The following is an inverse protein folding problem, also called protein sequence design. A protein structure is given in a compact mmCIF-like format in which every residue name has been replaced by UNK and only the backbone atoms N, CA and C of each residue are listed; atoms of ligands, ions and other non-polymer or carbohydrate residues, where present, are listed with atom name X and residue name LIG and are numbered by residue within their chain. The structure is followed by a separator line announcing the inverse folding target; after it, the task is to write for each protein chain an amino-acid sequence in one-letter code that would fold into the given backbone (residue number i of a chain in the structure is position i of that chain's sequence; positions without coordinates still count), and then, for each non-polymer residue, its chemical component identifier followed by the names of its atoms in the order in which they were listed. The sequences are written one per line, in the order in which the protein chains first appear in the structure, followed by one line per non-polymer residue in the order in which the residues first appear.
data_IF_786607775042
#
_entry.id   IF_786607775042
#
_cell.length_a   1.000
_cell.length_b   1.000
_cell.length_c   1.000
_cell.angle_alpha   90.00
_cell.angle_beta   90.00
_cell.angle_gamma   90.00
#
_symmetry.space_group_name_H-M   'P 1'
#
loop_
_entity.id
_entity.type
_entity.pdbx_description
1 polymer ?
#
# COMPACT_ATOMS: atom_id res chain seq x y z
N UNK A 1 27.18 -39.20 -8.16
CA UNK A 1 27.73 -38.28 -9.12
C UNK A 1 27.23 -37.50 -9.34
N UNK A 2 26.97 -35.95 -8.97
CA UNK A 2 26.47 -34.80 -8.88
C UNK A 2 26.02 -34.19 -8.05
N UNK A 3 27.00 -33.58 -7.38
CA UNK A 3 26.86 -32.56 -6.74
C UNK A 3 26.61 -31.44 -6.81
N UNK A 4 25.99 -30.57 -6.20
CA UNK A 4 25.77 -29.18 -6.64
C UNK A 4 24.51 -28.77 -7.04
N UNK A 5 23.79 -27.87 -5.80
CA UNK A 5 22.51 -26.58 -5.95
C UNK A 5 22.75 -27.18 -4.26
N UNK A 6 23.55 -26.08 -3.63
CA UNK A 6 23.76 -25.53 -2.03
C UNK A 6 23.03 -24.52 -1.86
N UNK A 7 21.86 -24.83 -1.58
CA UNK A 7 20.33 -23.69 -0.90
C UNK A 7 20.01 -24.24 0.20
N UNK A 8 21.16 -25.07 1.32
CA UNK A 8 20.70 -25.12 2.47
C UNK A 8 20.27 -23.71 3.45
N UNK A 9 18.82 -23.31 3.37
CA UNK A 9 17.82 -22.40 4.39
C UNK A 9 17.50 -23.06 5.63
N UNK A 10 18.22 -23.06 6.44
CA UNK A 10 18.68 -24.06 7.93
C UNK A 10 19.15 -23.07 8.13
N UNK A 11 19.01 -21.66 9.41
CA UNK A 11 19.44 -21.13 10.31
C UNK A 11 18.53 -19.50 10.09
N UNK A 12 17.45 -19.65 10.58
CA UNK A 12 17.19 -18.56 11.70
C UNK A 12 16.64 -19.18 13.12
N UNK A 13 17.60 -18.74 14.03
CA UNK A 13 17.00 -19.18 15.68
C UNK A 13 15.26 -19.08 15.78
N UNK A 14 14.76 -19.67 15.67
CA UNK A 14 13.32 -19.59 16.45
C UNK A 14 13.59 -19.88 17.77
N UNK A 15 14.21 -19.04 18.97
CA UNK A 15 13.58 -18.93 19.92
C UNK A 15 12.59 -19.60 20.10
N UNK A 16 12.35 -20.76 20.94
CA UNK A 16 11.15 -20.94 21.54
C UNK A 16 9.35 -20.55 21.38
N UNK A 17 8.84 -20.42 20.16
CA UNK A 17 7.98 -19.75 19.83
C UNK A 17 6.80 -20.00 20.92
N UNK A 18 6.98 -20.53 21.89
CA UNK A 18 5.92 -20.81 23.14
C UNK A 18 6.68 -19.81 23.72
N UNK A 19 7.47 -19.24 23.93
CA UNK A 19 8.46 -18.04 24.62
C UNK A 19 8.30 -16.62 23.88
N UNK A 20 7.65 -16.19 22.16
CA UNK A 20 7.84 -15.59 21.60
C UNK A 20 6.08 -14.55 22.27
N UNK A 21 6.50 -13.42 22.42
CA UNK A 21 5.33 -12.62 22.99
C UNK A 21 4.04 -11.92 22.07
N UNK A 22 4.80 -12.50 20.90
CA UNK A 22 4.15 -11.48 19.45
C UNK A 22 2.96 -12.74 19.06
N UNK A 23 3.79 -13.95 19.10
CA UNK A 23 3.24 -15.25 18.49
C UNK A 23 1.81 -15.32 20.04
N UNK A 24 2.61 -15.35 21.39
CA UNK A 24 1.45 -15.87 22.88
C UNK A 24 0.42 -14.75 22.73
N UNK A 25 0.60 -13.34 22.11
CA UNK A 25 -0.94 -12.05 21.60
C UNK A 25 -1.39 -12.88 20.67
N UNK A 26 -1.31 -12.98 19.89
CA UNK A 26 -1.82 -13.06 18.47
C UNK A 26 -2.54 -14.81 18.35
N UNK A 27 -1.96 -15.69 19.37
CA UNK A 27 -2.52 -17.01 20.18
C UNK A 27 -3.80 -16.72 20.95
N UNK A 28 -3.78 -16.02 22.08
CA UNK A 28 -4.61 -15.71 22.60
C UNK A 28 -6.07 -14.80 22.08
N UNK A 29 -5.75 -14.25 20.97
CA UNK A 29 -6.71 -13.41 19.86
C UNK A 29 -7.33 -14.58 18.95
N UNK A 30 -6.33 -15.79 18.71
CA UNK A 30 -7.27 -16.82 18.41
C UNK A 30 -8.00 -17.43 19.41
N UNK A 31 -7.67 -17.74 20.17
CA UNK A 31 -8.27 -18.36 21.14
C UNK A 31 -9.45 -17.89 22.08
N UNK A 32 -9.92 -16.10 21.44
CA UNK A 32 -11.13 -15.71 21.97
C UNK A 32 -11.17 -13.93 22.63
N UNK A 33 -9.86 -14.01 22.85
CA UNK A 33 -9.33 -12.82 23.29
C UNK A 33 -9.74 -11.86 22.85
N UNK A 34 -10.60 -10.69 23.99
CA UNK A 34 -10.80 -9.37 23.37
C UNK A 34 -9.72 -8.37 22.92
N UNK A 35 -9.25 -8.36 20.97
CA UNK A 35 -8.26 -6.97 20.95
C UNK A 35 -8.35 -6.15 22.23
N UNK A 36 -9.77 -5.79 22.40
CA UNK A 36 -9.74 -4.79 22.82
C UNK A 36 -8.66 -4.47 24.60
N UNK A 37 -8.34 -5.57 24.91
CA UNK A 37 -7.65 -5.91 26.35
C UNK A 37 -6.15 -5.65 26.08
N UNK A 38 -5.65 -5.09 24.34
CA UNK A 38 -4.30 -5.31 24.29
C UNK A 38 -4.50 -3.73 24.12
N UNK A 39 -5.35 -2.90 23.52
CA UNK A 39 -5.41 -1.55 23.17
C UNK A 39 -4.69 -0.44 23.96
N UNK A 40 -3.99 0.06 23.46
CA UNK A 40 -3.14 1.13 24.17
C UNK A 40 -1.58 0.33 24.87
N UNK A 41 -1.64 -0.48 24.53
CA UNK A 41 -0.51 -1.47 25.40
C UNK A 41 0.86 -1.72 24.47
N UNK A 42 1.23 -2.83 24.96
CA UNK A 42 3.11 -2.76 24.26
C UNK A 42 2.75 -3.27 23.18
N UNK A 43 1.14 -4.21 22.85
CA UNK A 43 1.17 -4.94 21.39
C UNK A 43 0.76 -4.02 20.42
N UNK A 44 -0.23 -3.06 20.90
CA UNK A 44 -1.00 -1.51 20.15
C UNK A 44 0.21 -1.13 19.07
N UNK A 45 0.31 -1.57 17.82
CA UNK A 45 1.01 -0.84 17.41
C UNK A 45 0.88 0.65 16.94
N UNK A 46 -0.66 1.07 17.07
CA UNK A 46 -1.05 2.98 16.97
C UNK A 46 -0.80 3.40 18.25
N UNK A 47 -0.62 2.79 19.25
CA UNK A 47 0.03 3.03 20.54
C UNK A 47 1.19 3.69 20.61
N UNK A 48 2.06 2.59 20.10
CA UNK A 48 3.52 3.16 19.56
C UNK A 48 4.33 3.98 18.79
N UNK A 49 3.05 3.79 17.70
CA UNK A 49 3.44 5.00 16.70
C UNK A 49 3.08 6.53 16.78
N UNK A 50 2.39 6.09 17.75
CA UNK A 50 1.54 7.86 18.18
C UNK A 50 2.66 8.19 19.33
N UNK A 51 3.22 7.34 20.25
CA UNK A 51 4.44 7.27 21.07
C UNK A 51 5.38 7.82 20.27
N UNK A 52 6.02 7.01 19.74
CA UNK A 52 6.94 7.67 18.73
C UNK A 52 7.15 9.02 17.68
N UNK A 53 5.75 9.65 17.32
CA UNK A 53 5.46 10.81 16.35
C UNK A 53 5.65 12.08 18.01
N UNK A 54 5.38 11.77 18.73
CA UNK A 54 4.29 12.58 19.66
C UNK A 54 6.05 13.47 20.10
N UNK A 55 6.73 12.83 20.20
CA UNK A 55 7.90 12.91 20.99
C UNK A 55 8.11 12.90 22.22
N UNK A 56 6.81 12.19 22.88
CA UNK A 56 7.05 12.09 24.32
C UNK A 56 8.05 10.28 24.45
N UNK A 57 8.39 10.15 23.37
CA UNK A 57 9.38 9.23 23.25
C UNK A 57 10.55 9.70 22.40
N UNK A 58 10.59 11.07 22.17
CA UNK A 58 11.83 11.35 21.73
C UNK A 58 13.51 10.83 21.69
N UNK A 59 13.53 9.92 22.39
CA UNK A 59 14.57 8.79 22.23
C UNK A 59 14.53 7.89 21.76
N UNK A 60 13.41 7.11 21.43
CA UNK A 60 13.52 5.96 20.89
C UNK A 60 14.22 5.64 19.33
N UNK A 61 15.88 5.22 19.87
CA UNK A 61 16.01 4.48 18.92
C UNK A 61 15.50 3.60 18.19
N UNK A 62 15.96 3.25 16.98
CA UNK A 62 15.32 2.00 16.45
C UNK A 62 15.52 0.86 16.80
N UNK A 63 17.10 0.72 18.18
CA UNK A 63 16.76 -0.46 18.97
C UNK A 63 16.15 -0.40 20.06
N UNK A 64 15.47 0.46 20.40
CA UNK A 64 14.66 0.92 21.62
C UNK A 64 12.74 0.30 21.62
N UNK A 65 12.50 0.54 20.22
CA UNK A 65 11.07 -0.13 20.07
C UNK A 65 10.99 -1.47 20.15
N UNK A 66 9.92 -1.86 20.47
CA UNK A 66 9.37 -3.18 21.12
C UNK A 66 9.34 -4.12 20.31
N UNK A 67 10.26 -4.60 18.98
CA UNK A 67 9.98 -4.93 17.75
C UNK A 67 9.42 -6.64 18.32
N UNK A 68 10.37 -7.12 19.45
CA UNK A 68 9.38 -8.28 19.78
C UNK A 68 7.96 -8.89 19.77
N UNK A 69 7.44 -7.54 20.16
CA UNK A 69 5.90 -7.71 20.41
C UNK A 69 4.77 -7.90 19.24
N UNK A 70 5.93 -7.51 17.97
CA UNK A 70 5.17 -7.60 16.31
C UNK A 70 5.26 -9.20 15.77
N UNK A 71 4.84 -9.80 14.95
CA UNK A 71 5.33 -11.02 13.65
C UNK A 71 6.49 -10.39 12.71
N UNK A 72 7.10 -11.25 12.62
CA UNK A 72 8.57 -10.31 11.82
C UNK A 72 9.33 -8.97 12.60
N UNK A 73 9.39 -8.48 13.77
CA UNK A 73 9.51 -7.42 14.39
C UNK A 73 10.99 -7.02 13.92
N UNK A 74 11.95 -8.22 14.35
CA UNK A 74 13.17 -8.67 14.59
C UNK A 74 14.02 -8.10 12.72
N UNK A 75 13.13 -8.96 12.29
CA UNK A 75 13.87 -8.97 10.72
C UNK A 75 12.97 -7.67 9.87
N UNK A 76 11.87 -6.79 10.69
CA UNK A 76 11.85 -5.32 10.25
C UNK A 76 12.55 -4.60 10.45
N UNK A 77 13.05 -4.87 12.03
CA UNK A 77 14.29 -3.72 12.22
C UNK A 77 15.04 -3.87 11.63
N UNK A 78 15.92 -5.14 11.53
CA UNK A 78 17.41 -5.52 10.76
C UNK A 78 17.40 -4.73 9.55
N UNK A 79 15.98 -4.70 8.40
CA UNK A 79 16.34 -4.31 7.19
C UNK A 79 15.80 -2.77 7.27
N UNK A 80 15.17 -2.03 8.63
CA UNK A 80 15.38 -0.96 8.56
C UNK A 80 16.54 0.07 8.84
N UNK A 81 17.39 -0.85 9.87
CA UNK A 81 18.55 -0.62 9.68
C UNK A 81 19.75 -0.56 8.50
N UNK A 82 19.66 -1.58 7.66
CA UNK A 82 20.11 -1.48 6.84
C UNK A 82 20.07 -0.36 5.61
N UNK A 83 18.71 -0.11 5.48
CA UNK A 83 18.30 1.25 5.09
C UNK A 83 19.11 2.38 5.25
N UNK A 84 18.90 2.76 6.62
CA UNK A 84 19.51 3.69 7.16
C UNK A 84 21.42 3.83 7.14
N UNK A 85 21.77 2.72 6.98
CA UNK A 85 23.24 2.98 6.43
C UNK A 85 23.87 3.03 5.30
N UNK A 86 22.64 2.60 4.30
CA UNK A 86 22.65 2.90 3.02
C UNK A 86 24.08 2.11 2.34
N UNK A 87 23.98 0.56 2.52
CA UNK A 87 24.71 -0.17 2.00
C UNK A 87 24.27 -1.32 1.01
N UNK A 88 24.69 -1.91 0.14
CA UNK A 88 24.54 -3.02 -0.96
C UNK A 88 23.14 -3.89 -0.73
N UNK A 89 22.98 -4.13 0.53
CA UNK A 89 21.66 -5.06 1.00
C UNK A 89 20.52 -4.63 1.27
N UNK A 90 20.55 -2.59 0.91
CA UNK A 90 19.29 -1.64 0.79
C UNK A 90 18.15 -2.52 0.00
N UNK A 91 18.58 -3.09 -1.26
CA UNK A 91 17.32 -3.85 -2.24
C UNK A 91 16.92 -5.51 -1.07
N UNK A 92 17.35 -5.80 -0.83
CA UNK A 92 17.19 -7.19 0.26
C UNK A 92 16.04 -6.88 1.38
N UNK A 93 16.71 -5.71 2.18
CA UNK A 93 16.17 -5.13 3.01
C UNK A 93 14.37 -4.61 2.58
N UNK A 94 14.31 -3.80 1.19
CA UNK A 94 12.78 -3.17 0.67
C UNK A 94 12.16 -4.70 0.30
N UNK A 95 12.76 -5.64 0.03
CA UNK A 95 12.18 -7.16 -0.74
C UNK A 95 11.62 -7.67 0.87
N UNK A 96 12.28 -7.76 1.80
CA UNK A 96 11.55 -8.14 2.93
C UNK A 96 10.38 -7.20 3.57
N UNK A 97 10.62 -6.02 3.22
CA UNK A 97 9.45 -4.64 3.68
C UNK A 97 7.92 -5.13 2.41
N UNK A 98 8.20 -5.10 1.52
CA UNK A 98 7.78 -5.10 0.41
C UNK A 98 6.71 -6.66 0.15
N UNK A 99 7.61 -7.65 0.94
CA UNK A 99 7.44 -9.17 0.78
C UNK A 99 6.36 -9.34 2.05
N UNK A 100 6.44 -8.62 3.32
CA UNK A 100 5.52 -8.67 4.50
C UNK A 100 4.29 -8.31 4.22
N UNK A 101 4.33 -7.19 3.54
CA UNK A 101 3.11 -6.53 2.75
C UNK A 101 2.01 -7.15 2.12
N UNK A 102 3.06 -8.00 1.42
CA UNK A 102 2.58 -9.20 0.29
C UNK A 102 1.82 -10.35 1.07
N UNK A 103 2.38 -10.23 2.12
CA UNK A 103 1.87 -12.14 2.43
C UNK A 103 1.19 -11.82 3.37
N UNK A 104 0.43 -10.40 3.68
CA UNK A 104 -0.62 -9.58 4.76
C UNK A 104 -0.31 -9.68 6.16
N UNK A 105 1.55 -9.39 6.72
CA UNK A 105 1.93 -9.70 7.81
C UNK A 105 2.69 -8.28 7.76
N UNK A 106 1.99 -7.67 8.14
CA UNK A 106 2.21 -5.72 8.28
C UNK A 106 2.12 -5.02 9.46
N UNK A 107 1.94 -5.77 10.95
CA UNK A 107 1.85 -4.71 11.85
C UNK A 107 3.50 -5.00 11.83
N UNK A 108 4.56 -4.99 12.08
CA UNK A 108 5.98 -4.55 12.16
C UNK A 108 6.34 -3.56 11.33
N UNK A 109 5.57 -3.81 9.94
CA UNK A 109 6.50 -2.64 9.03
C UNK A 109 5.26 -1.78 9.23
N UNK A 110 4.18 -1.59 9.71
CA UNK A 110 3.82 -0.61 10.30
C UNK A 110 4.01 0.24 11.15
N UNK A 111 4.64 -0.13 12.52
CA UNK A 111 5.67 0.19 13.40
C UNK A 111 6.87 0.70 12.82
N UNK A 112 7.28 0.13 11.46
CA UNK A 112 8.64 0.87 10.72
C UNK A 112 8.47 2.11 10.06
N UNK A 113 7.00 2.47 9.92
CA UNK A 113 6.73 3.47 8.90
C UNK A 113 7.46 5.00 9.23
N UNK A 114 7.39 5.34 10.76
CA UNK A 114 7.98 6.85 11.23
C UNK A 114 9.59 6.55 11.38
N UNK A 115 10.11 5.64 10.88
CA UNK A 115 11.36 5.64 10.50
C UNK A 115 12.29 5.29 8.84
N UNK A 116 11.33 5.25 8.41
CA UNK A 116 11.07 5.09 7.05
C UNK A 116 11.08 6.48 6.25
N UNK A 117 10.07 7.25 7.03
CA UNK A 117 9.30 8.60 6.32
C UNK A 117 10.90 9.44 6.25
N UNK A 118 11.74 9.60 7.25
CA UNK A 118 13.03 10.56 7.27
C UNK A 118 14.46 9.92 6.27
N UNK A 119 14.51 8.41 6.02
CA UNK A 119 15.26 7.94 4.83
C UNK A 119 14.34 8.44 3.70
N UNK A 120 13.08 8.04 3.26
CA UNK A 120 12.20 8.70 2.31
C UNK A 120 12.77 9.92 1.90
N UNK A 121 12.99 10.90 2.77
CA UNK A 121 12.64 12.60 2.53
C UNK A 121 14.06 13.00 2.36
N UNK A 122 14.86 12.66 3.00
CA UNK A 122 16.95 12.42 2.76
C UNK A 122 17.00 12.74 1.05
N UNK A 123 17.21 14.34 1.04
CA UNK A 123 17.58 14.13 -0.86
C UNK A 123 18.83 13.19 -1.05
N UNK A 124 19.65 12.93 0.00
CA UNK A 124 20.93 12.31 -0.15
C UNK A 124 21.33 11.04 -0.02
N UNK A 125 19.80 10.11 -0.12
CA UNK A 125 19.75 8.88 0.07
C UNK A 125 19.51 8.05 -1.54
N UNK A 126 20.47 7.36 -1.89
CA UNK A 126 20.18 6.41 -2.90
C UNK A 126 18.55 5.57 -2.45
N UNK A 127 18.08 5.24 -3.82
CA UNK A 127 16.65 4.42 -3.24
C UNK A 127 15.68 4.99 -2.28
N UNK A 128 15.48 6.43 -2.53
CA UNK A 128 14.03 6.87 -1.59
C UNK A 128 12.97 6.78 -2.22
N UNK A 129 12.58 6.85 -3.42
CA UNK A 129 11.67 6.08 -4.53
C UNK A 129 10.75 4.86 -4.12
N UNK A 130 12.21 4.18 -3.97
CA UNK A 130 11.36 2.56 -3.72
C UNK A 130 11.08 2.81 -2.19
N UNK A 131 11.94 3.07 -0.85
CA UNK A 131 11.58 3.44 -0.16
C UNK A 131 9.95 3.96 0.58
N UNK A 132 9.67 4.78 -0.24
CA UNK A 132 8.59 5.41 -0.57
C UNK A 132 7.60 4.52 -0.81
N UNK A 133 7.41 3.81 -1.87
CA UNK A 133 6.90 2.88 -2.25
C UNK A 133 6.10 1.88 -0.80
N UNK A 134 7.41 1.23 -0.65
CA UNK A 134 7.33 0.74 0.66
C UNK A 134 6.75 0.86 2.27
N UNK A 135 7.19 2.33 2.33
CA UNK A 135 6.60 2.81 3.71
C UNK A 135 5.35 3.15 3.62
N UNK A 136 3.99 2.91 2.62
CA UNK A 136 2.86 2.88 2.06
C UNK A 136 2.01 1.40 1.91
N UNK A 137 2.88 1.04 1.98
CA UNK A 137 2.18 -0.80 1.91
C UNK A 137 1.35 -1.31 3.17
N UNK A 138 2.36 -1.13 4.30
CA UNK A 138 1.33 -1.61 5.45
C UNK A 138 -0.42 -0.30 5.91
N UNK A 139 -0.39 0.95 4.88
CA UNK A 139 -1.46 1.88 5.08
C UNK A 139 -2.48 1.28 4.00
N UNK A 140 -3.02 0.23 3.59
CA UNK A 140 -3.58 -0.25 2.52
C UNK A 140 -4.11 -1.54 2.79
N UNK A 141 -5.84 -1.64 2.46
CA UNK A 141 -6.62 -2.74 3.08
C UNK A 141 -5.71 -3.80 2.38
N UNK A 142 -5.62 -4.31 1.31
CA UNK A 142 -5.23 -5.35 1.04
C UNK A 142 -4.16 -5.44 0.14
N UNK A 143 -2.48 -4.94 0.19
CA UNK A 143 -1.51 -4.59 -0.41
C UNK A 143 -1.33 -5.17 -2.00
N UNK A 144 -1.88 -6.29 -2.48
CA UNK A 144 -1.74 -7.52 -3.83
C UNK A 144 -2.90 -8.01 -4.15
N UNK A 145 -2.99 -8.32 -5.57
CA UNK A 145 -3.94 -9.12 -6.04
C UNK A 145 -5.47 -8.40 -6.47
N UNK A 146 -5.45 -7.45 -5.97
CA UNK A 146 -7.05 -6.53 -5.54
C UNK A 146 -7.40 -5.70 -6.52
N UNK A 147 -8.20 -6.16 -7.34
CA UNK A 147 -8.34 -5.45 -8.51
C UNK A 147 -9.83 -4.72 -8.84
N UNK A 148 -10.57 -4.98 -7.95
CA UNK A 148 -12.05 -5.31 -8.24
C UNK A 148 -12.34 -3.43 -7.70
N UNK A 149 -13.63 -3.19 -8.36
CA UNK A 149 -14.15 -1.49 -7.90
C UNK A 149 -14.45 -1.28 -6.51
N UNK A 150 -14.52 -2.06 -5.60
CA UNK A 150 -14.96 -2.48 -4.42
C UNK A 150 -13.15 -2.31 -3.67
N UNK A 151 -12.53 -3.01 -4.11
CA UNK A 151 -11.46 -2.84 -3.52
C UNK A 151 -9.79 -2.51 -3.84
N UNK A 152 -10.07 -2.31 -4.80
CA UNK A 152 -8.05 -1.37 -5.40
C UNK A 152 -8.03 -0.43 -4.89
N UNK A 153 -8.53 0.32 -4.47
CA UNK A 153 -8.53 1.47 -3.69
C UNK A 153 -9.18 1.96 -1.99
N UNK A 154 -9.75 0.67 -1.80
CA UNK A 154 -10.22 0.28 -0.33
C UNK A 154 -9.63 1.12 0.51
N UNK A 155 -10.43 1.80 1.40
CA UNK A 155 -10.18 2.80 2.65
C UNK A 155 -11.30 2.64 3.09
N UNK A 156 -11.26 1.61 4.29
CA UNK A 156 -12.53 1.31 5.52
C UNK A 156 -11.98 2.50 6.60
N UNK A 157 -12.47 3.50 7.04
CA UNK A 157 -12.73 4.38 7.72
C UNK A 157 -13.72 4.38 9.14
N UNK A 158 -14.84 3.56 8.34
CA UNK A 158 -15.61 3.37 9.72
C UNK A 158 -15.59 2.10 10.83
N UNK A 159 -15.32 2.29 12.07
CA UNK A 159 -15.66 0.89 12.36
C UNK A 159 -16.80 0.72 12.84
N UNK A 160 -18.26 0.91 12.70
CA UNK A 160 -18.99 0.59 12.90
C UNK A 160 -19.91 -0.22 12.00
N UNK A 161 -19.01 -0.96 11.05
CA UNK A 161 -19.15 -2.34 10.41
C UNK A 161 -18.73 -3.08 11.23
N UNK A 162 -18.69 -3.31 12.73
CA UNK A 162 -18.40 -4.72 13.31
C UNK A 162 -18.99 -5.52 12.36
N UNK A 163 -18.31 -6.26 11.82
CA UNK A 163 -17.99 -7.59 12.04
C UNK A 163 -18.49 -8.37 12.73
N UNK A 164 -19.51 -9.19 12.55
CA UNK A 164 -19.82 -10.33 13.85
C UNK A 164 -19.15 -11.08 14.61
N UNK A 165 -17.95 -10.89 14.18
CA UNK A 165 -16.49 -11.68 14.95
C UNK A 165 -15.80 -10.96 15.64
N UNK A 166 -16.14 -9.89 15.68
CA UNK A 166 -15.32 -8.95 17.05
C UNK A 166 -13.83 -8.20 16.27
N UNK A 167 -13.66 -8.10 15.73
CA UNK A 167 -12.81 -7.62 14.69
C UNK A 167 -12.88 -6.48 13.82
N UNK A 168 -12.51 -5.60 13.66
CA UNK A 168 -12.25 -4.53 12.69
C UNK A 168 -12.51 -4.94 11.58
N UNK A 169 -13.15 -4.24 10.32
CA UNK A 169 -13.37 -3.88 9.05
C UNK A 169 -12.43 -4.57 7.89
N UNK A 170 -11.12 -4.70 8.86
CA UNK A 170 -10.13 -5.02 7.74
C UNK A 170 -9.79 -6.64 8.38
N UNK A 171 -10.57 -7.17 9.26
CA UNK A 171 -10.11 -8.51 9.44
C UNK A 171 -8.87 -8.51 10.10
N UNK A 172 -7.96 -9.67 10.22
CA UNK A 172 -7.11 -11.05 10.70
C UNK A 172 -6.16 -10.57 9.22
N UNK A 173 -4.71 -10.19 10.31
CA UNK A 173 -3.42 -10.64 9.28
C UNK A 173 -3.03 -12.18 9.20
N UNK A 174 -2.43 -12.70 8.42
CA UNK A 174 -2.03 -14.59 8.72
C UNK A 174 -1.53 -14.41 9.78
N UNK A 175 -0.80 -13.41 10.49
CA UNK A 175 -0.51 -13.75 11.52
C UNK A 175 -1.17 -14.08 12.96
N UNK A 176 -2.47 -13.53 12.30
CA UNK A 176 -3.47 -13.44 13.72
C UNK A 176 -3.69 -12.00 13.76
N UNK A 177 -2.56 -11.28 13.57
CA UNK A 177 -2.48 -9.63 14.08
C UNK A 177 -4.09 -9.06 13.74
N UNK A 178 -4.25 -8.02 14.46
CA UNK A 178 -5.60 -7.17 13.69
C UNK A 178 -5.33 -6.06 12.76
N UNK A 179 -5.93 -6.30 11.21
CA UNK A 179 -5.04 -6.07 10.47
C UNK A 179 -5.04 -4.62 10.26
N UNK A 180 -6.30 -3.65 10.47
CA UNK A 180 -6.64 -2.77 10.64
C UNK A 180 -5.81 -1.81 12.08
N UNK A 181 -5.50 -2.28 13.25
CA UNK A 181 -4.36 -1.47 13.70
C UNK A 181 -3.10 -1.20 13.14
N UNK A 182 -2.58 -2.27 12.25
CA UNK A 182 -1.60 -2.20 11.17
C UNK A 182 -2.23 -0.70 10.20
N UNK A 183 -2.81 -0.57 9.43
CA UNK A 183 -3.18 0.48 8.77
C UNK A 183 -3.32 1.57 9.17
N UNK A 184 -4.34 1.18 9.97
CA UNK A 184 -4.36 2.84 10.92
C UNK A 184 -3.29 3.15 12.08
N UNK A 185 -2.07 2.59 12.27
CA UNK A 185 -1.04 2.92 12.42
C UNK A 185 -0.01 3.27 11.64
N UNK A 186 -0.35 3.22 10.21
CA UNK A 186 0.59 3.42 9.20
C UNK A 186 0.24 4.83 8.87
N UNK A 187 -1.11 4.74 8.41
CA UNK A 187 -2.02 6.06 7.88
C UNK A 187 -1.81 7.06 9.19
N UNK A 188 -1.74 6.95 10.34
CA UNK A 188 -1.60 8.03 11.04
C UNK A 188 0.13 8.50 11.49
N UNK A 189 0.64 7.78 10.78
CA UNK A 189 2.45 8.27 10.64
C UNK A 189 2.08 9.05 9.46
N UNK A 190 1.73 8.69 8.57
CA UNK A 190 1.66 9.34 6.86
C UNK A 190 1.09 10.51 7.09
N UNK A 191 0.00 10.61 7.63
CA UNK A 191 -0.68 11.61 7.94
C UNK A 191 -0.31 12.94 8.89
N UNK A 192 1.00 12.19 10.21
CA UNK A 192 1.39 13.29 10.75
C UNK A 192 2.45 13.83 10.08
N UNK A 193 3.15 13.30 9.31
CA UNK A 193 4.58 13.58 8.58
C UNK A 193 4.22 13.81 6.90
N UNK A 194 2.87 14.41 6.97
CA UNK A 194 2.38 14.74 5.49
C UNK A 194 2.85 16.17 5.21
N UNK A 195 3.07 16.90 5.86
CA UNK A 195 4.08 18.25 5.88
C UNK A 195 5.59 17.59 5.04
N UNK A 196 6.06 16.65 5.25
CA UNK A 196 7.64 16.38 5.22
C UNK A 196 7.32 15.96 3.16
N UNK A 197 6.28 14.95 3.54
CA UNK A 197 6.39 14.29 1.79
C UNK A 197 5.70 14.91 0.89
N UNK A 198 4.44 16.20 1.39
CA UNK A 198 4.03 17.15 0.76
C UNK A 198 5.67 18.04 -0.44
N UNK A 199 6.62 18.18 -0.01
CA UNK A 199 7.49 18.58 -0.97
C UNK A 199 7.85 17.98 -2.08
N UNK A 200 7.88 16.68 -1.61
CA UNK A 200 8.44 15.78 -2.85
C UNK A 200 7.74 15.27 -3.80
N UNK A 201 6.36 15.51 -3.91
CA UNK A 201 5.43 15.98 -5.16
C UNK A 201 6.00 16.56 -6.58
N UNK A 202 7.23 17.69 -5.82
CA UNK A 202 7.74 18.27 -6.94
C UNK A 202 9.01 18.33 -6.73
N UNK A 203 9.69 16.97 -6.57
CA UNK A 203 11.18 16.42 -6.98
C UNK A 203 11.37 16.22 -8.43
N UNK A 204 12.56 16.11 -8.55
CA UNK A 204 13.13 16.13 -10.07
C UNK A 204 13.05 14.99 -10.82
N UNK A 205 12.95 13.66 -9.71
CA UNK A 205 12.84 12.61 -10.42
C UNK A 205 11.22 11.89 -10.47
N UNK A 206 10.67 11.39 -11.65
CA UNK A 206 9.51 11.37 -11.65
C UNK A 206 9.04 10.02 -10.62
N UNK A 207 10.44 9.24 -10.69
CA UNK A 207 9.54 8.02 -10.09
C UNK A 207 9.42 8.37 -8.49
N UNK A 208 10.03 9.56 -7.71
CA UNK A 208 9.70 10.28 -6.35
C UNK A 208 8.03 10.77 -6.33
N UNK A 209 8.42 11.71 -7.67
CA UNK A 209 6.89 12.12 -7.21
C UNK A 209 5.82 11.28 -7.68
N UNK A 210 5.88 9.78 -8.26
CA UNK A 210 4.98 9.14 -8.03
C UNK A 210 4.62 8.35 -7.28
N UNK A 211 6.07 7.72 -6.49
CA UNK A 211 5.70 7.39 -4.81
C UNK A 211 5.13 7.92 -3.73
N UNK A 212 5.81 9.38 -3.91
CA UNK A 212 5.25 10.47 -2.79
C UNK A 212 3.30 10.69 -3.25
N UNK A 213 3.16 10.80 -4.06
CA UNK A 213 1.88 10.75 -4.56
C UNK A 213 1.11 8.97 -3.78
N UNK A 214 1.10 8.15 -4.04
CA UNK A 214 1.07 7.12 -3.80
C UNK A 214 1.04 6.98 -2.32
N UNK A 215 2.23 7.39 -1.07
CA UNK A 215 2.18 7.35 0.52
C UNK A 215 0.99 8.13 0.20
N UNK A 216 1.05 9.61 0.51
CA UNK A 216 0.25 10.42 0.02
C UNK A 216 -1.44 10.38 0.18
N UNK A 217 -1.51 9.20 -1.05
CA UNK A 217 -3.05 8.76 -0.77
C UNK A 217 -3.59 8.08 0.07
N UNK A 218 -2.56 7.63 1.23
CA UNK A 218 -3.40 7.01 2.27
C UNK A 218 -3.41 7.91 3.80
N UNK A 219 -2.76 9.34 3.43
CA UNK A 219 -3.23 9.88 4.59
C UNK A 219 -4.50 10.60 4.70
N UNK A 220 -4.94 10.80 5.94
CA UNK A 220 -5.99 11.62 6.25
C UNK A 220 -6.14 13.68 5.82
N UNK A 221 -6.97 13.40 4.92
CA UNK A 221 -6.87 14.60 4.33
C UNK A 221 -8.45 15.69 4.24
N UNK A 222 -8.43 15.58 5.59
CA UNK A 222 -9.71 16.43 6.32
C UNK A 222 -9.95 17.44 6.06
N UNK A 223 -8.51 18.46 5.84
CA UNK A 223 -8.44 19.78 5.29
C UNK A 223 -8.52 20.26 3.85
N UNK A 224 -7.98 19.54 3.25
CA UNK A 224 -8.01 19.23 2.20
C UNK A 224 -6.51 19.68 1.41
N UNK A 225 -5.98 19.44 2.17
CA UNK A 225 -4.51 19.90 1.86
C UNK A 225 -3.46 18.94 0.58
N UNK A 226 -3.68 17.77 1.04
CA UNK A 226 -3.14 16.71 0.34
C UNK A 226 -3.95 16.79 -1.17
N UNK A 227 -5.24 16.86 -1.35
CA UNK A 227 -5.65 17.11 -2.54
C UNK A 227 -5.31 18.13 -3.46
N UNK A 228 -5.48 19.04 -2.32
CA UNK A 228 -5.13 21.07 -3.01
C UNK A 228 -3.48 20.37 -3.91
N UNK A 229 -2.72 20.17 -3.17
CA UNK A 229 -1.50 19.85 -3.27
C UNK A 229 -1.20 18.84 -4.62
N UNK A 230 -2.29 17.70 -4.83
CA UNK A 230 -2.54 16.34 -5.82
C UNK A 230 -2.78 17.60 -7.09
N UNK A 231 -3.88 18.26 -6.74
CA UNK A 231 -4.33 19.26 -8.26
C UNK A 231 -3.46 20.06 -8.49
N UNK A 232 -2.58 20.71 -7.79
CA UNK A 232 -1.73 21.90 -8.18
C UNK A 232 -0.55 20.85 -9.05
N UNK A 233 -0.51 20.16 -8.46
CA UNK A 233 1.16 19.09 -9.22
C UNK A 233 0.57 18.52 -10.42
N UNK A 234 -0.57 18.45 -10.65
CA UNK A 234 -1.38 18.19 -11.83
C UNK A 234 -1.54 18.85 -13.00
N UNK A 235 -1.75 20.13 -12.40
CA UNK A 235 -1.93 21.41 -13.71
C UNK A 235 -0.48 21.71 -14.10
N UNK A 236 1.03 21.21 -13.16
CA UNK A 236 2.39 21.44 -13.94
C UNK A 236 2.60 20.85 -14.47
N UNK A 237 2.43 19.53 -14.07
CA UNK A 237 2.69 18.06 -14.41
C UNK A 237 2.94 17.75 -16.28
N UNK A 238 4.15 17.68 -16.71
CA UNK A 238 4.10 17.10 -18.13
C UNK A 238 4.38 15.75 -18.55
N UNK A 239 4.94 15.08 -17.29
CA UNK A 239 4.98 13.63 -17.25
C UNK A 239 3.31 12.80 -17.17
N UNK A 240 2.91 11.77 -18.45
CA UNK A 240 2.00 10.90 -18.11
C UNK A 240 1.66 10.10 -17.12
N UNK A 241 2.62 9.35 -16.80
CA UNK A 241 3.11 7.91 -15.65
C UNK A 241 2.68 9.11 -14.32
N UNK A 242 3.18 10.60 -13.82
CA UNK A 242 2.84 10.85 -12.74
C UNK A 242 1.48 11.68 -12.77
N UNK A 243 0.99 12.12 -13.53
CA UNK A 243 -0.11 12.58 -13.95
C UNK A 243 -1.45 11.15 -13.54
N UNK A 244 -1.02 10.39 -14.28
CA UNK A 244 -1.78 8.87 -14.01
C UNK A 244 -1.43 8.63 -12.65
N UNK A 245 -1.08 8.96 -11.73
CA UNK A 245 -0.66 8.10 -10.52
C UNK A 245 -1.28 9.46 -9.48
N UNK A 246 -1.17 10.80 -9.83
CA UNK A 246 -2.01 11.65 -9.06
C UNK A 246 -3.31 11.51 -8.95
N UNK A 247 -3.96 11.56 -10.15
CA UNK A 247 -5.47 11.30 -10.40
C UNK A 247 -6.39 10.15 -9.87
N UNK A 248 -4.82 8.58 -9.46
CA UNK A 248 -5.36 7.57 -8.53
C UNK A 248 -5.46 7.88 -6.96
N UNK A 249 -4.14 8.60 -7.26
CA UNK A 249 -3.67 8.61 -5.35
C UNK A 249 -5.48 10.03 -5.19
N UNK A 250 -5.81 11.18 -6.21
CA UNK A 250 -7.12 11.93 -5.63
C UNK A 250 -7.70 10.83 -5.35
N UNK A 251 -8.06 9.72 -6.65
CA UNK A 251 -9.25 8.59 -6.19
C UNK A 251 -9.00 8.01 -4.79
N UNK A 252 -8.00 7.05 -4.44
CA UNK A 252 -7.84 6.86 -3.14
C UNK A 252 -8.22 7.90 -2.03
N UNK A 253 -7.86 8.78 -2.54
CA UNK A 253 -7.99 9.85 -1.05
C UNK A 253 -9.65 10.06 -0.83
N UNK A 254 -10.39 9.90 -2.43
CA UNK A 254 -11.92 10.56 -2.64
C UNK A 254 -12.70 8.97 -2.20
N UNK A 255 -11.94 7.94 -2.04
CA UNK A 255 -12.49 6.85 -1.21
C UNK A 255 -13.04 7.13 -0.26
N UNK A 256 -11.64 7.31 0.56
CA UNK A 256 -11.74 7.61 2.04
C UNK A 256 -12.83 8.58 2.55
N UNK A 257 -12.51 9.36 1.96
CA UNK A 257 -12.93 10.76 2.05
C UNK A 257 -14.24 11.35 0.81
N UNK A 258 -15.32 11.26 1.09
CA UNK A 258 -16.05 10.99 -0.08
C UNK A 258 -16.17 12.67 -0.86
N UNK A 259 -15.96 12.89 -2.21
CA UNK A 259 -15.28 14.32 -2.84
C UNK A 259 -16.20 14.30 -3.87
N UNK A 260 -17.65 14.72 -4.42
CA UNK A 260 -18.39 14.73 -5.55
C UNK A 260 -17.42 15.29 -6.89
N UNK A 261 -16.64 16.44 -6.55
CA UNK A 261 -15.83 17.29 -7.23
C UNK A 261 -14.95 16.32 -8.01
N UNK A 262 -13.82 15.43 -7.47
CA UNK A 262 -12.84 14.79 -7.25
C UNK A 262 -13.42 13.14 -8.41
N UNK A 263 -14.70 13.35 -8.11
CA UNK A 263 -15.41 11.89 -9.37
C UNK A 263 -15.97 12.39 -10.21
N UNK A 264 -16.25 13.75 -10.74
CA UNK A 264 -16.39 14.77 -11.72
C UNK A 264 -15.25 14.92 -12.74
N UNK A 265 -14.09 15.27 -11.99
CA UNK A 265 -12.91 15.54 -11.97
C UNK A 265 -12.25 14.34 -13.22
N UNK A 266 -12.41 13.28 -12.23
CA UNK A 266 -11.85 11.88 -13.14
C UNK A 266 -12.52 11.29 -13.98
N UNK A 267 -14.05 11.84 -14.28
CA UNK A 267 -15.06 11.86 -15.12
C UNK A 267 -14.52 12.50 -16.45
N UNK A 268 -13.87 13.90 -16.66
CA UNK A 268 -14.02 14.56 -17.27
C UNK A 268 -12.18 14.46 -17.54
N UNK A 269 -11.65 13.93 -16.47
CA UNK A 269 -10.16 13.69 -17.94
C UNK A 269 -10.16 12.33 -18.85
N UNK A 270 -10.76 11.18 -18.52
CA UNK A 270 -10.77 9.89 -19.20
C UNK A 270 -11.36 10.49 -20.45
N UNK A 271 -12.92 11.34 -20.56
CA UNK A 271 -13.34 11.76 -22.07
C UNK A 271 -12.21 12.66 -22.59
N UNK A 272 -11.53 13.43 -22.06
CA UNK A 272 -10.84 14.78 -22.89
C UNK A 272 -9.98 13.66 -23.73
N UNK A 273 -9.90 14.18 -24.90
CA UNK A 273 -9.21 13.17 -26.22
C UNK A 273 -7.94 14.03 -26.25
N UNK A 274 -7.38 15.28 -25.56
CA UNK A 274 -6.26 15.57 -25.67
C UNK A 274 -5.41 14.85 -24.24
N UNK A 275 -5.66 14.42 -23.60
CA UNK A 275 -4.93 13.71 -22.27
C UNK A 275 -4.04 12.35 -22.87
N UNK A 276 -3.32 12.17 -22.34
CA UNK A 276 -2.92 11.13 -22.62
C UNK A 276 -3.11 9.83 -22.40
N UNK A 277 -2.96 9.13 -23.33
CA UNK A 277 -3.68 7.23 -23.05
C UNK A 277 -3.40 6.83 -21.54
N UNK A 278 -2.38 7.03 -20.91
CA UNK A 278 -2.33 6.66 -19.22
C UNK A 278 -2.61 7.50 -18.29
N UNK A 279 -2.89 8.75 -18.74
CA UNK A 279 -4.18 9.37 -17.47
C UNK A 279 -5.54 9.52 -18.00
N UNK A 280 -5.88 8.94 -19.21
CA UNK A 280 -7.20 8.47 -19.39
C UNK A 280 -7.58 7.36 -18.81
N UNK A 281 -6.80 6.06 -18.89
CA UNK A 281 -6.67 5.12 -18.23
C UNK A 281 -6.98 5.00 -16.86
N UNK A 282 -5.78 6.04 -15.94
CA UNK A 282 -6.09 5.99 -14.53
C UNK A 282 -7.18 7.02 -14.28
N UNK A 283 -7.96 7.72 -14.57
CA UNK A 283 -8.99 8.30 -14.44
C UNK A 283 -9.99 7.42 -14.81
N UNK A 284 -10.22 6.56 -15.70
CA UNK A 284 -10.94 5.47 -15.74
C UNK A 284 -11.05 4.27 -14.67
N UNK A 285 -10.14 3.96 -14.17
CA UNK A 285 -9.90 3.07 -12.79
C UNK A 285 -10.17 3.47 -11.82
N UNK A 286 -9.49 4.88 -11.24
CA UNK A 286 -10.16 6.03 -10.41
C UNK A 286 -11.42 6.05 -10.41
N UNK A 287 -12.27 6.58 -11.45
CA UNK A 287 -13.75 6.74 -11.67
C UNK A 287 -14.51 5.54 -11.36
N UNK A 288 -14.20 4.22 -11.42
CA UNK A 288 -14.74 2.98 -11.55
C UNK A 288 -14.86 2.64 -10.29
N UNK A 289 -13.57 3.03 -9.51
CA UNK A 289 -13.77 2.64 -8.22
C UNK A 289 -14.57 3.22 -7.35
N UNK A 290 -15.22 4.61 -7.76
CA UNK A 290 -15.63 5.40 -6.90
C UNK A 290 -17.02 5.65 -7.23
N UNK A 291 -17.72 5.15 -7.70
CA UNK A 291 -19.24 4.59 -8.97
C UNK A 291 -19.45 3.37 -8.46
N UNK A 292 -20.89 3.36 -8.25
CA UNK A 292 -21.72 2.07 -8.66
C UNK A 292 -22.92 2.43 -10.14
N UNK A 293 -22.48 3.63 -10.78
CA UNK A 293 -22.84 3.14 -11.79
C UNK A 293 -22.21 2.28 -12.93
N UNK A 294 -23.53 1.53 -14.03
CA UNK A 294 -22.83 1.22 -14.55
C UNK A 294 -21.90 1.48 -15.74
N UNK A 295 -20.52 0.99 -16.33
CA UNK A 295 -19.65 1.44 -16.97
C UNK A 295 -20.37 1.99 -18.69
N UNK A 296 -20.59 3.44 -19.35
CA UNK A 296 -20.92 3.80 -20.44
C UNK A 296 -20.42 3.01 -21.55
N UNK A 297 -21.26 2.84 -22.63
CA UNK A 297 -20.73 2.22 -23.49
C UNK A 297 -19.62 3.09 -24.27
N UNK A 298 -19.27 4.41 -24.27
CA UNK A 298 -17.96 5.27 -24.74
C UNK A 298 -16.96 4.91 -23.72
N UNK A 299 -16.93 4.56 -23.01
CA UNK A 299 -15.64 4.16 -21.75
C UNK A 299 -15.44 2.57 -22.19
N UNK A 300 -16.12 2.29 -22.82
CA UNK A 300 -15.83 0.34 -23.42
C UNK A 300 -14.78 0.69 -24.33
N UNK A 301 -15.49 1.21 -25.46
CA UNK A 301 -14.58 1.44 -26.72
C UNK A 301 -13.46 2.61 -26.22
N UNK A 302 -12.88 3.23 -25.42
CA UNK A 302 -12.15 4.13 -24.71
C UNK A 302 -11.16 3.16 -24.25
N UNK A 303 -11.34 1.91 -23.75
CA UNK A 303 -10.53 1.23 -23.10
C UNK A 303 -10.14 0.02 -24.14
N UNK A 304 -10.86 -0.42 -25.03
CA UNK A 304 -10.47 -1.44 -26.03
C UNK A 304 -9.20 -0.84 -27.28
N UNK A 305 -9.37 0.52 -26.91
CA UNK A 305 -8.51 1.37 -27.69
C UNK A 305 -7.50 1.47 -26.93
N UNK A 306 -7.06 2.27 -25.87
CA UNK A 306 -6.36 2.33 -24.67
C UNK A 306 -5.27 1.37 -24.63
N UNK A 307 -6.14 0.20 -23.80
CA UNK A 307 -5.48 -0.39 -23.00
C UNK A 307 -5.08 -1.70 -23.65
N UNK A 308 -4.09 -1.63 -24.72
CA UNK A 308 -2.88 -2.25 -25.26
C UNK A 308 -1.93 -2.82 -24.77
N UNK A 309 -1.74 -4.05 -25.05
CA UNK A 309 -0.25 -4.97 -24.37
C UNK A 309 0.57 -4.06 -23.88
N UNK A 310 1.05 -3.50 -24.71
CA UNK A 310 2.65 -2.14 -24.10
C UNK A 310 2.46 -1.12 -22.92
N UNK A 311 0.64 -0.90 -23.05
CA UNK A 311 0.43 0.36 -22.30
C UNK A 311 0.28 -0.66 -20.81
N UNK A 312 -0.60 -1.06 -20.81
CA UNK A 312 -0.80 -2.53 -19.85
C UNK A 312 0.32 -2.33 -18.84
N UNK A 313 1.77 -3.16 -19.66
CA UNK A 313 3.07 -2.88 -19.18
C UNK A 313 3.61 -1.77 -18.27
N UNK A 314 3.75 -0.55 -19.52
CA UNK A 314 4.15 0.44 -18.76
C UNK A 314 3.37 1.14 -17.90
N UNK A 315 2.26 0.74 -17.63
CA UNK A 315 1.18 1.20 -16.33
C UNK A 315 1.64 0.25 -15.13
N UNK A 316 2.50 -1.11 -15.21
CA UNK A 316 2.58 -0.93 -13.70
C UNK A 316 3.91 -0.68 -13.42
N UNK A 317 4.49 0.49 -13.81
CA UNK A 317 4.98 1.08 -12.91
C UNK A 317 4.69 2.34 -11.82
N UNK A 318 3.02 2.18 -11.93
CA UNK A 318 2.38 2.84 -11.17
C UNK A 318 2.24 1.85 -9.91
N UNK A 319 2.39 2.32 -8.74
CA UNK A 319 2.40 1.11 -7.20
C UNK A 319 0.80 0.68 -7.71
N UNK A 320 -0.13 0.89 -7.85
CA UNK A 320 -1.74 0.75 -7.58
C UNK A 320 -1.56 -0.43 -8.62
N UNK A 321 -0.91 -0.09 -10.52
CA UNK A 321 -1.04 -1.33 -11.02
C UNK A 321 -0.23 -2.54 -10.71
N UNK A 322 1.01 -2.16 -9.89
CA UNK A 322 1.90 -3.36 -10.02
C UNK A 322 1.44 -3.87 -8.95
N UNK A 323 0.26 -3.08 -8.18
CA UNK A 323 -0.48 -4.17 -6.70
C UNK A 323 -1.66 -5.29 -7.19
N UNK A 324 -1.78 -4.07 -8.17
CA UNK A 324 -3.94 -5.11 -8.86
C UNK A 324 -3.16 -6.16 -9.90
N UNK A 325 -1.60 -6.30 -9.88
CA UNK A 325 -0.88 -7.72 -11.07
C UNK A 325 -1.51 -8.73 -10.27
N UNK A 326 -1.31 -9.59 -11.11
CA UNK A 326 -1.43 -11.18 -10.84
C UNK A 326 -0.41 -12.25 -11.76
N UNK A 327 -0.26 -13.32 -11.82
CA UNK A 327 0.48 -14.01 -12.12
C UNK A 327 0.13 -14.14 -13.65
N UNK A 328 1.16 -13.12 -14.25
CA UNK A 328 1.44 -13.32 -15.95
C UNK A 328 0.32 -12.42 -16.63
N UNK A 329 -0.40 -11.52 -15.62
CA UNK A 329 -1.61 -10.35 -16.16
C UNK A 329 -1.42 -9.56 -15.37
N UNK A 330 -0.46 -8.34 -16.37
CA UNK A 330 -0.22 -6.72 -15.86
C UNK A 330 -1.78 -6.37 -15.12
N UNK A 331 -1.44 -5.35 -14.22
CA UNK A 331 -2.48 -4.62 -13.29
C UNK A 331 -3.39 -3.67 -13.92
N UNK A 332 -3.00 -3.18 -15.13
CA UNK A 332 -4.30 -2.43 -15.61
C UNK A 332 -5.37 -3.59 -16.06
N UNK A 333 -5.23 -4.74 -17.16
CA UNK A 333 -6.07 -5.64 -17.50
C UNK A 333 -6.60 -6.52 -16.56
N UNK A 334 -6.22 -6.72 -15.56
CA UNK A 334 -6.91 -7.14 -14.67
C UNK A 334 -7.94 -6.37 -13.47
N UNK A 335 -7.85 -5.21 -13.50
CA UNK A 335 -8.72 -3.89 -13.17
C UNK A 335 -9.63 -3.71 -13.64
N UNK A 336 -9.05 -3.99 -15.38
CA UNK A 336 -10.19 -3.80 -16.56
C UNK A 336 -11.54 -4.70 -16.72
N UNK A 337 -10.92 -6.12 -16.68
CA UNK A 337 -11.74 -7.73 -16.41
C UNK A 337 -12.35 -7.21 -14.60
N UNK A 338 -11.68 -7.77 -13.68
CA UNK A 338 -12.54 -7.13 -12.91
C UNK A 338 -13.03 -6.23 -12.21
N UNK A 339 -13.58 -4.83 -13.43
CA UNK A 339 -14.18 -4.09 -12.93
C UNK A 339 -15.58 -3.91 -13.47
N UNK A 340 -14.88 -4.56 -14.92
CA UNK A 340 -16.08 -4.21 -16.47
C UNK A 340 -16.85 -6.03 -16.78
N UNK A 341 -15.59 -6.52 -16.51
CA UNK A 341 -16.02 -8.46 -16.39
C UNK A 341 -15.99 -9.17 -15.36
N UNK A 342 -16.95 -8.99 -14.34
CA UNK A 342 -16.59 -9.09 -12.98
C UNK A 342 -17.13 -10.82 -13.24
N UNK A 343 -18.07 -11.19 -14.36
CA UNK A 343 -18.55 -12.32 -14.56
C UNK A 343 -17.47 -13.50 -14.95
N UNK A 344 -16.26 -13.22 -15.40
CA UNK A 344 -14.97 -13.68 -16.27
C UNK A 344 -14.08 -14.11 -15.12
N UNK A 345 -14.19 -15.89 -14.83
CA UNK A 345 -13.54 -16.59 -14.13
C UNK A 345 -11.91 -15.89 -14.01
N UNK A 346 -11.21 -15.92 -13.05
CA UNK A 346 -9.94 -15.69 -13.17
C UNK A 346 -9.30 -16.49 -13.48
N UNK A 347 -8.21 -16.24 -14.76
CA UNK A 347 -7.77 -17.52 -15.31
C UNK A 347 -6.97 -18.12 -14.46
N UNK A 348 -6.74 -19.54 -14.53
CA UNK A 348 -6.38 -20.61 -13.46
C UNK A 348 -5.07 -20.53 -13.64
N UNK A 349 -4.55 -20.11 -12.38
CA UNK A 349 -3.02 -19.61 -11.91
C UNK A 349 -2.61 -21.57 -11.87
N UNK A 350 -3.11 -22.51 -11.41
CA UNK A 350 -2.74 -23.98 -11.65
C UNK A 350 -1.96 -24.53 -12.82
N UNK A 351 -0.76 -24.92 -12.68
CA UNK A 351 0.16 -25.03 -13.57
C UNK A 351 -0.39 -26.72 -14.27
N UNK A 352 -1.19 -27.14 -13.26
CA UNK A 352 -1.70 -28.69 -13.88
C UNK A 352 -3.21 -28.88 -14.37
N UNK A 353 -4.00 -27.28 -14.80
CA UNK A 353 -5.06 -27.29 -15.59
C UNK A 353 -4.93 -27.85 -16.76
N UNK A 354 -5.17 -28.98 -17.36
CA UNK A 354 -4.64 -28.94 -18.53
C UNK A 354 -6.09 -28.57 -19.62
N UNK A 355 -5.96 -27.46 -20.54
CA UNK A 355 -6.73 -26.85 -21.27
C UNK A 355 -7.42 -27.83 -22.23
N UNK A 356 -8.80 -27.77 -22.16
CA UNK A 356 -9.72 -28.34 -23.20
C UNK A 356 -8.93 -28.88 -25.02
#
# INVERSE_FOLDING_TARGET
MIESLGVRWWGCGVRDWRTDPAFAMCRALVDGADPASFAGGAFDVRALVAGILSGARSGLLLDAAPWGNFPHGDEVRKAVHLLRIGDDLARCAMDVLGGLCANDSRAAAALAVPFLIPIATDAQRPHRAAVLAVLSGPARARHFGVASRDGLLLHRTDPRRHASDGYDDYGVEVTGYPAGWSVAAARAAITAEAPALLPLLNDPAPAVRITAAYALATAADLDHTVRTALAARFAAEHDAMVRAALLLAAAEITRAHAHPPTVRWLRERWQDRTEAPEVRLAATVGWLCLTVQPAPEDLHQTIDTLATDERAHALDALPWMNAAAGSGEPGLRRCIRCMLHCEEPEPSDDPWVLSP
#
